data_IF_113398559054
#
_entry.id   IF_113398559054
#
_cell.length_a   1.000
_cell.length_b   1.000
_cell.length_c   1.000
_cell.angle_alpha   90.00
_cell.angle_beta   90.00
_cell.angle_gamma   90.00
#
_symmetry.space_group_name_H-M   'P 1'
#
loop_
_entity.id
_entity.type
_entity.pdbx_description
1 polymer ?
#
# COMPACT_ATOMS: atom_id res chain seq x y z
N UNK A 1 83.01 -64.04 3.41
CA UNK A 1 83.05 -63.05 4.30
C UNK A 1 82.68 -61.75 4.47
N UNK A 2 81.48 -61.56 5.11
CA UNK A 2 80.91 -60.21 5.70
C UNK A 2 80.76 -59.00 4.90
N UNK A 3 80.23 -58.27 4.68
CA UNK A 3 79.61 -57.35 3.91
C UNK A 3 79.50 -56.00 4.35
N UNK A 4 79.30 -54.75 2.76
CA UNK A 4 79.08 -53.63 2.34
C UNK A 4 77.95 -52.95 3.40
N UNK A 5 77.80 -51.91 3.88
CA UNK A 5 77.00 -51.42 4.40
C UNK A 5 76.66 -50.02 4.25
N UNK A 6 75.83 -49.57 3.16
CA UNK A 6 75.16 -48.39 2.75
C UNK A 6 74.24 -47.61 3.83
N UNK A 7 74.21 -46.58 4.55
CA UNK A 7 73.15 -45.97 5.25
C UNK A 7 72.10 -45.19 4.52
N UNK A 8 70.98 -45.87 4.82
CA UNK A 8 69.78 -45.01 4.05
C UNK A 8 69.71 -43.32 4.74
N UNK A 9 69.44 -42.51 3.73
CA UNK A 9 68.81 -41.10 4.10
C UNK A 9 67.32 -41.05 4.23
N UNK A 10 67.22 -40.65 5.56
CA UNK A 10 65.30 -41.08 5.92
C UNK A 10 65.07 -39.50 5.58
N UNK A 11 64.10 -39.20 4.60
CA UNK A 11 63.47 -37.46 4.19
C UNK A 11 62.66 -37.05 5.73
N UNK A 12 62.79 -35.79 5.84
CA UNK A 12 62.18 -35.04 7.13
C UNK A 12 61.19 -34.90 6.84
N UNK A 13 59.97 -35.52 6.99
CA UNK A 13 58.32 -35.18 7.31
C UNK A 13 58.22 -33.96 7.63
N UNK A 14 58.79 -32.72 8.44
CA UNK A 14 58.33 -31.84 9.11
C UNK A 14 57.98 -30.74 8.46
N UNK A 15 58.54 -30.72 7.08
CA UNK A 15 58.11 -29.00 6.36
C UNK A 15 57.23 -29.42 5.34
N UNK A 16 56.14 -30.34 5.21
CA UNK A 16 54.98 -30.03 4.58
C UNK A 16 53.93 -29.70 5.04
N UNK A 17 53.52 -30.49 6.84
CA UNK A 17 52.25 -29.37 7.69
C UNK A 17 52.17 -28.20 7.99
N UNK A 18 53.51 -27.49 7.86
CA UNK A 18 53.77 -25.92 8.35
C UNK A 18 53.34 -25.47 6.84
N UNK A 19 53.18 -25.35 5.52
CA UNK A 19 52.71 -24.90 4.74
C UNK A 19 51.61 -24.83 4.22
N UNK A 20 50.89 -25.81 4.87
CA UNK A 20 49.08 -26.61 4.48
C UNK A 20 48.26 -25.28 5.48
N UNK A 21 48.95 -25.21 6.69
CA UNK A 21 48.33 -24.42 7.81
C UNK A 21 48.52 -22.95 7.60
N UNK A 22 49.72 -22.42 6.89
CA UNK A 22 50.26 -21.16 6.91
C UNK A 22 49.26 -20.49 5.55
N UNK A 23 48.65 -21.81 4.43
CA UNK A 23 47.66 -21.22 3.29
C UNK A 23 47.05 -21.48 3.49
N UNK A 24 45.73 -21.82 4.67
CA UNK A 24 44.84 -22.15 5.10
C UNK A 24 44.53 -20.61 6.29
N UNK A 25 46.04 -20.02 6.49
CA UNK A 25 45.48 -19.47 7.81
C UNK A 25 45.30 -17.82 6.61
N UNK A 26 46.25 -17.78 5.61
CA UNK A 26 46.09 -16.77 4.62
C UNK A 26 45.04 -16.71 3.76
N UNK A 27 44.27 -17.64 3.11
CA UNK A 27 42.93 -17.51 2.63
C UNK A 27 41.70 -17.59 3.22
N UNK A 28 42.12 -18.12 4.73
CA UNK A 28 41.13 -17.37 5.91
C UNK A 28 41.43 -15.97 6.02
N UNK A 29 42.21 -15.22 5.85
CA UNK A 29 42.42 -14.03 6.33
C UNK A 29 42.27 -13.27 5.09
N UNK A 30 42.64 -13.62 3.61
CA UNK A 30 41.90 -13.28 2.44
C UNK A 30 40.71 -13.09 2.21
N UNK A 31 39.45 -14.09 2.88
CA UNK A 31 38.35 -13.80 2.72
C UNK A 31 37.85 -13.01 3.58
N UNK A 32 38.32 -13.18 4.88
CA UNK A 32 37.55 -11.76 6.27
C UNK A 32 37.87 -10.57 5.79
N UNK A 33 38.93 -10.21 5.08
CA UNK A 33 39.90 -8.91 4.62
C UNK A 33 38.77 -8.72 3.06
N UNK A 34 38.45 -9.20 2.59
CA UNK A 34 37.81 -9.05 1.41
C UNK A 34 36.07 -8.82 2.03
N UNK A 35 35.81 -9.81 3.04
CA UNK A 35 33.87 -9.70 3.70
C UNK A 35 33.76 -8.32 4.24
N UNK A 36 35.14 -7.92 5.21
CA UNK A 36 35.15 -6.84 5.96
C UNK A 36 34.63 -5.57 4.62
N UNK A 37 35.41 -5.67 3.87
CA UNK A 37 35.46 -4.42 3.17
C UNK A 37 34.14 -4.47 2.18
N UNK A 38 33.63 -5.48 1.60
CA UNK A 38 32.20 -5.47 1.57
C UNK A 38 31.41 -5.13 1.85
N UNK A 39 31.44 -5.25 3.71
CA UNK A 39 30.31 -4.95 4.23
C UNK A 39 30.51 -3.47 4.62
N UNK A 40 31.69 -2.88 5.10
CA UNK A 40 32.10 -1.45 4.96
C UNK A 40 31.72 -0.78 3.67
N UNK A 41 31.52 -1.57 1.93
CA UNK A 41 31.37 -0.14 0.79
C UNK A 41 29.46 -0.54 1.31
N UNK A 42 29.56 -2.24 2.10
CA UNK A 42 27.65 -2.20 2.31
C UNK A 42 26.74 -0.78 2.80
N UNK A 43 27.80 -0.83 4.20
CA UNK A 43 27.07 0.67 5.03
C UNK A 43 27.46 1.99 4.28
N UNK A 44 27.87 2.26 3.64
CA UNK A 44 28.62 3.68 2.94
C UNK A 44 27.49 3.25 1.64
N UNK A 45 27.19 2.61 1.54
CA UNK A 45 25.83 2.55 0.02
C UNK A 45 24.98 2.54 1.05
N UNK A 46 24.48 2.18 2.10
CA UNK A 46 22.99 2.21 2.87
C UNK A 46 23.24 3.84 3.53
N UNK A 47 23.85 4.15 4.09
CA UNK A 47 24.06 6.05 4.24
C UNK A 47 23.13 6.66 2.75
N UNK A 48 24.36 6.69 1.59
CA UNK A 48 23.93 7.00 0.77
C UNK A 48 22.52 7.21 0.59
N UNK A 49 21.66 6.35 0.54
CA UNK A 49 19.96 5.78 0.28
C UNK A 49 19.23 6.52 1.37
N UNK A 50 20.21 6.43 2.47
CA UNK A 50 19.42 7.43 3.64
C UNK A 50 19.21 8.62 3.14
N UNK A 51 20.76 9.59 2.90
CA UNK A 51 20.61 10.78 2.56
C UNK A 51 20.01 11.21 1.17
N UNK A 52 19.74 10.61 0.46
CA UNK A 52 18.97 10.40 -0.88
C UNK A 52 17.66 10.64 -0.45
N UNK A 53 17.30 9.51 0.13
CA UNK A 53 15.64 9.53 0.69
C UNK A 53 15.15 10.81 1.51
N UNK A 54 15.93 11.78 2.33
CA UNK A 54 16.06 12.76 2.97
C UNK A 54 16.33 14.05 2.29
N UNK A 55 17.34 13.90 1.41
CA UNK A 55 17.18 14.77 0.31
C UNK A 55 16.18 15.39 -0.41
N UNK A 56 15.85 14.16 -1.34
CA UNK A 56 14.57 14.13 -2.23
C UNK A 56 13.37 14.64 -1.90
N UNK A 57 13.12 14.60 -0.08
CA UNK A 57 11.89 14.57 0.43
C UNK A 57 12.18 15.97 0.75
N UNK A 58 13.33 16.89 0.97
CA UNK A 58 13.31 18.34 0.71
C UNK A 58 12.51 19.09 0.06
N UNK A 59 13.36 18.32 -1.03
CA UNK A 59 13.01 18.98 -2.91
C UNK A 59 11.45 18.54 -2.78
N UNK A 60 10.97 17.60 -2.65
CA UNK A 60 9.64 17.26 -2.49
C UNK A 60 8.51 17.94 -1.98
N UNK A 61 9.00 18.28 -0.25
CA UNK A 61 8.36 19.38 -0.13
C UNK A 61 8.38 20.90 -0.15
N UNK A 62 9.39 21.01 -0.81
CA UNK A 62 9.61 22.27 -1.70
C UNK A 62 8.67 22.55 -2.74
N UNK A 63 8.26 21.63 -3.23
CA UNK A 63 7.69 21.75 -4.56
C UNK A 63 6.42 21.65 -4.40
N UNK A 64 5.85 20.43 -3.32
CA UNK A 64 4.79 20.80 -3.04
C UNK A 64 3.93 21.98 -2.57
N UNK A 65 5.05 22.50 -1.94
CA UNK A 65 4.95 24.59 -1.43
C UNK A 65 4.58 25.31 -2.55
N UNK A 66 5.63 24.94 -3.34
CA UNK A 66 4.92 26.15 -4.90
C UNK A 66 3.52 25.60 -5.58
N UNK A 67 2.70 24.28 -4.94
CA UNK A 67 1.19 24.16 -5.22
C UNK A 67 0.58 25.10 -4.13
N UNK A 68 0.77 24.67 -2.86
CA UNK A 68 -0.17 24.84 -1.50
C UNK A 68 -0.27 26.61 -1.32
N UNK A 69 1.52 27.07 -1.24
CA UNK A 69 1.37 28.27 -0.64
C UNK A 69 2.05 29.24 -2.12
N UNK A 70 1.50 29.14 -3.13
CA UNK A 70 2.21 29.89 -4.56
C UNK A 70 0.58 29.93 -5.33
N UNK A 71 0.14 28.43 -6.06
CA UNK A 71 -0.87 28.35 -7.40
C UNK A 71 -2.32 28.85 -6.17
N UNK A 72 -2.15 27.70 -5.01
CA UNK A 72 -3.88 27.73 -4.03
C UNK A 72 -4.04 28.93 -3.88
N UNK A 73 -3.13 29.20 -2.98
CA UNK A 73 -3.01 30.88 -2.61
C UNK A 73 -3.33 31.57 -3.25
N UNK A 74 -2.44 32.31 -4.25
CA UNK A 74 -3.02 33.34 -5.43
C UNK A 74 -4.75 32.88 -6.00
N UNK A 75 -4.68 31.37 -5.73
CA UNK A 75 -6.43 31.72 -6.98
C UNK A 75 -7.18 31.82 -5.70
N UNK A 76 -7.15 31.82 -4.16
CA UNK A 76 -8.14 32.35 -3.44
C UNK A 76 -7.46 33.51 -2.71
N UNK A 77 -6.82 34.32 -3.46
CA UNK A 77 -6.58 35.61 -3.09
C UNK A 77 -7.95 36.53 -3.58
N UNK A 78 -8.84 37.34 -2.85
CA UNK A 78 -9.91 37.89 -3.75
C UNK A 78 -9.20 38.94 -4.54
N UNK A 79 -7.99 39.75 -4.10
CA UNK A 79 -7.26 40.42 -4.55
C UNK A 79 -6.36 40.39 -5.96
N UNK A 80 -6.26 38.98 -6.00
CA UNK A 80 -5.56 38.45 -7.06
C UNK A 80 -6.17 39.26 -8.73
N UNK A 81 -5.41 40.02 -9.31
CA UNK A 81 -5.34 40.48 -10.78
C UNK A 81 -5.66 39.76 -11.67
N UNK A 82 -5.23 38.18 -11.54
CA UNK A 82 -5.34 37.56 -12.75
C UNK A 82 -6.76 36.84 -12.22
N UNK A 83 -7.45 37.22 -13.34
CA UNK A 83 -9.17 36.81 -13.27
C UNK A 83 -9.37 35.29 -13.25
N UNK A 84 -9.74 34.21 -12.00
CA UNK A 84 -9.97 33.26 -11.99
C UNK A 84 -11.27 33.00 -13.28
N UNK A 85 -11.04 31.56 -14.37
CA UNK A 85 -12.46 31.40 -15.17
C UNK A 85 -13.73 30.60 -14.50
N UNK A 86 -14.67 31.00 -15.03
CA UNK A 86 -15.95 31.03 -13.90
C UNK A 86 -16.05 29.18 -14.17
N UNK A 87 -15.91 28.57 -14.83
CA UNK A 87 -15.89 27.06 -14.79
C UNK A 87 -15.02 26.72 -13.30
N UNK A 88 -13.51 27.37 -13.18
CA UNK A 88 -13.14 27.04 -11.84
C UNK A 88 -13.43 27.20 -10.96
N UNK A 89 -14.50 29.11 -11.23
CA UNK A 89 -14.87 29.47 -9.69
C UNK A 89 -16.18 28.99 -9.49
N UNK A 90 -16.78 27.71 -10.38
CA UNK A 90 -17.72 26.92 -10.07
C UNK A 90 -17.39 25.95 -9.28
N UNK A 91 -16.60 25.10 -8.83
CA UNK A 91 -16.09 24.66 -7.65
C UNK A 91 -15.09 23.72 -8.57
N UNK A 92 -14.81 24.05 -9.91
CA UNK A 92 -13.92 23.06 -10.15
C UNK A 92 -12.14 23.04 -9.97
N UNK A 93 -12.03 24.16 -8.83
CA UNK A 93 -10.58 24.77 -8.47
C UNK A 93 -10.40 23.81 -7.77
N UNK A 94 -11.27 23.18 -6.60
CA UNK A 94 -10.99 22.19 -5.64
C UNK A 94 -10.99 20.40 -6.15
N UNK A 95 -11.08 20.09 -7.77
CA UNK A 95 -10.81 19.66 -8.21
C UNK A 95 -9.92 19.42 -8.73
N UNK A 96 -8.98 20.73 -9.12
CA UNK A 96 -7.83 20.89 -9.47
C UNK A 96 -6.42 20.09 -8.46
N UNK A 97 -6.53 20.44 -7.52
CA UNK A 97 -5.53 19.73 -6.19
C UNK A 97 -6.27 18.93 -5.31
N UNK A 98 -7.50 18.23 -5.70
CA UNK A 98 -7.95 17.62 -5.00
C UNK A 98 -7.36 17.65 -3.32
N UNK A 99 -6.65 16.73 -2.39
CA UNK A 99 -6.20 16.79 -1.51
C UNK A 99 -4.41 17.14 -1.15
N UNK A 100 -3.90 17.95 -2.04
CA UNK A 100 -2.73 18.08 -2.07
C UNK A 100 -2.30 19.20 -1.06
N UNK A 101 -2.86 20.15 -0.81
CA UNK A 101 -2.92 21.01 0.85
C UNK A 101 -2.36 19.86 1.90
N UNK A 102 -3.79 18.65 2.32
CA UNK A 102 -3.25 17.79 3.18
C UNK A 102 -1.95 16.82 2.88
N UNK A 103 -1.37 16.59 1.76
CA UNK A 103 -0.19 16.11 1.89
C UNK A 103 1.16 17.03 1.65
N UNK A 104 1.21 17.96 1.39
CA UNK A 104 1.79 18.93 1.72
C UNK A 104 2.36 19.03 3.29
N UNK A 105 1.44 19.63 4.02
CA UNK A 105 1.40 19.87 5.57
C UNK A 105 1.42 18.74 6.19
N UNK A 106 1.07 17.41 5.78
CA UNK A 106 1.82 16.08 6.70
C UNK A 106 3.37 15.70 6.44
N UNK A 107 3.44 15.74 4.93
CA UNK A 107 5.27 15.70 4.71
C UNK A 107 5.94 17.10 5.19
N UNK A 108 5.40 18.14 5.25
CA UNK A 108 6.14 19.54 5.92
C UNK A 108 6.29 19.22 7.25
N UNK A 109 5.25 19.23 8.23
CA UNK A 109 5.51 19.49 9.24
C UNK A 109 5.37 18.03 10.30
N UNK A 110 5.45 17.45 9.86
CA UNK A 110 5.69 15.47 10.14
C UNK A 110 6.63 14.45 9.38
N UNK A 111 6.56 13.97 8.77
CA UNK A 111 7.40 12.89 7.99
C UNK A 111 8.42 13.33 7.49
N UNK A 112 8.69 14.49 6.90
CA UNK A 112 9.92 15.17 6.38
C UNK A 112 10.95 15.15 8.03
N UNK A 113 10.68 16.11 9.05
CA UNK A 113 11.36 16.35 10.50
C UNK A 113 11.50 14.68 11.26
N UNK A 114 10.57 13.53 10.64
CA UNK A 114 10.95 12.16 11.28
C UNK A 114 12.08 11.79 10.03
N UNK A 115 12.27 11.67 9.21
CA UNK A 115 12.79 11.44 7.94
C UNK A 115 14.19 12.10 8.56
N UNK A 116 14.52 13.52 8.68
CA UNK A 116 15.47 13.61 8.69
C UNK A 116 16.31 13.12 10.48
N UNK A 117 15.21 12.87 11.46
CA UNK A 117 15.93 11.66 12.05
C UNK A 117 16.71 10.99 12.16
N UNK A 118 16.56 9.87 10.63
CA UNK A 118 16.65 8.71 10.44
C UNK A 118 18.02 8.62 10.21
N UNK A 119 18.64 10.16 10.00
CA UNK A 119 20.20 10.15 9.72
C UNK A 119 20.94 9.94 10.73
N UNK A 120 20.24 10.41 12.13
CA UNK A 120 21.77 9.64 13.36
C UNK A 120 21.01 8.41 13.98
N UNK A 121 19.95 7.97 13.08
CA UNK A 121 19.28 6.72 13.93
C UNK A 121 18.42 5.80 12.85
N UNK A 122 18.69 5.53 11.79
CA UNK A 122 18.79 4.84 10.58
C UNK A 122 17.75 3.41 11.30
N UNK A 123 17.88 2.84 12.01
CA UNK A 123 17.16 1.84 12.75
C UNK A 123 15.26 2.22 12.91
N UNK A 124 15.09 3.67 13.09
CA UNK A 124 13.56 3.98 13.10
C UNK A 124 12.69 4.37 11.96
N UNK A 125 13.68 4.02 10.57
CA UNK A 125 13.27 3.65 9.62
C UNK A 125 12.28 3.29 8.80
N UNK A 126 12.32 2.24 8.98
CA UNK A 126 11.58 0.92 8.93
C UNK A 126 10.30 0.66 9.87
N UNK A 127 10.09 1.55 11.08
CA UNK A 127 9.44 1.29 11.56
C UNK A 127 8.23 2.87 11.53
N UNK A 128 9.37 4.05 11.14
CA UNK A 128 8.38 5.04 10.76
C UNK A 128 7.32 5.27 9.78
N UNK A 129 7.66 4.39 8.81
CA UNK A 129 6.52 3.70 7.30
C UNK A 129 5.37 3.02 7.68
N UNK A 130 5.81 2.13 9.23
CA UNK A 130 4.98 1.60 9.39
C UNK A 130 3.47 2.02 10.26
N UNK A 131 4.04 2.83 10.76
CA UNK A 131 3.39 3.75 12.00
C UNK A 131 2.84 4.29 10.75
N UNK A 132 2.97 4.98 9.92
CA UNK A 132 2.09 6.00 9.04
C UNK A 132 2.01 5.35 7.74
N UNK A 133 1.61 3.85 7.82
CA UNK A 133 0.50 3.69 6.66
C UNK A 133 -0.77 3.74 6.63
N UNK A 134 -1.57 4.05 7.28
CA UNK A 134 -3.20 5.07 7.54
C UNK A 134 -2.43 6.76 7.03
N UNK A 135 -1.77 6.96 7.29
CA UNK A 135 -1.65 8.74 6.76
C UNK A 135 -1.33 8.41 5.23
N UNK A 136 -0.78 7.47 5.11
CA UNK A 136 -0.20 7.25 3.40
C UNK A 136 -1.59 6.72 2.47
N UNK A 137 -2.39 6.46 2.99
CA UNK A 137 -3.63 6.21 2.28
C UNK A 137 -4.22 7.35 1.73
N UNK A 138 -3.59 8.58 1.97
CA UNK A 138 -3.98 10.05 1.59
C UNK A 138 -3.88 10.50 -0.22
N UNK A 139 -2.42 9.44 -0.40
CA UNK A 139 -2.20 9.07 -1.93
C UNK A 139 -3.39 8.70 -2.61
N UNK A 140 -4.22 7.71 -2.25
CA UNK A 140 -5.19 6.84 -2.78
C UNK A 140 -6.08 7.78 -3.26
N UNK A 141 -6.52 8.62 -2.37
CA UNK A 141 -7.25 9.75 -2.28
C UNK A 141 -6.81 10.92 -3.66
N UNK A 142 -5.93 11.12 -3.23
CA UNK A 142 -4.88 12.08 -4.38
C UNK A 142 -5.40 11.21 -6.41
N UNK A 143 -4.59 9.94 -6.11
CA UNK A 143 -4.47 9.41 -7.44
C UNK A 143 -5.90 9.08 -8.03
N UNK A 144 -6.51 8.92 -6.98
CA UNK A 144 -8.35 9.10 -7.47
C UNK A 144 -8.78 10.33 -8.35
N UNK A 145 -7.98 11.41 -7.54
CA UNK A 145 -8.59 12.46 -8.71
C UNK A 145 -7.65 12.69 -9.58
N UNK A 146 -6.22 12.47 -9.75
CA UNK A 146 -5.33 12.67 -10.57
C UNK A 146 -6.05 13.02 -11.95
N UNK A 147 -7.02 12.27 -12.63
CA UNK A 147 -7.49 12.03 -13.87
C UNK A 147 -8.25 13.23 -13.99
N UNK A 148 -9.04 13.51 -13.24
CA UNK A 148 -9.96 14.68 -13.25
C UNK A 148 -9.27 16.14 -13.14
N UNK A 149 -8.33 15.75 -12.66
CA UNK A 149 -7.05 17.42 -12.07
C UNK A 149 -6.80 17.61 -13.64
N UNK A 150 -5.68 16.49 -13.82
CA UNK A 150 -5.70 16.39 -15.42
C UNK A 150 -6.43 17.15 -16.76
N UNK A 151 -7.60 16.40 -16.52
CA UNK A 151 -8.37 17.01 -17.53
C UNK A 151 -8.72 18.26 -17.51
N UNK A 152 -8.98 18.91 -16.43
CA UNK A 152 -9.46 20.51 -15.65
C UNK A 152 -7.94 21.40 -16.14
N UNK A 153 -6.73 20.77 -15.66
CA UNK A 153 -5.72 21.49 -16.27
C UNK A 153 -6.06 21.71 -17.12
N UNK A 154 -5.87 20.81 -18.46
CA UNK A 154 -5.54 20.29 -19.69
C UNK A 154 -6.31 21.96 -20.18
N UNK A 155 -6.95 22.13 -20.01
CA UNK A 155 -8.30 23.13 -20.59
C UNK A 155 -7.39 24.66 -20.11
N UNK A 156 -6.63 24.66 -19.35
CA UNK A 156 -6.29 26.30 -19.07
C UNK A 156 -5.06 26.30 -18.54
N UNK A 157 -4.21 25.38 -19.24
CA UNK A 157 -2.80 24.96 -18.87
C UNK A 157 -1.98 26.21 -19.36
N UNK A 158 -1.85 26.51 -20.94
CA UNK A 158 -1.61 27.57 -21.54
C UNK A 158 -2.31 28.49 -21.75
N UNK A 159 -3.31 29.02 -20.24
CA UNK A 159 -3.87 30.29 -20.32
C UNK A 159 -4.05 30.69 -18.76
N UNK A 160 -4.80 30.41 -18.07
CA UNK A 160 -4.89 30.89 -16.70
C UNK A 160 -3.75 30.10 -15.99
N UNK A 161 -3.44 29.21 -15.95
CA UNK A 161 -2.24 28.45 -15.10
C UNK A 161 -0.87 29.03 -15.47
N UNK A 162 -0.58 29.28 -16.73
CA UNK A 162 0.71 30.34 -17.64
C UNK A 162 0.54 31.38 -16.91
N UNK A 163 -0.21 32.32 -17.03
CA UNK A 163 -0.25 33.49 -16.54
C UNK A 163 0.24 33.51 -14.98
N UNK A 164 -0.54 32.69 -14.23
CA UNK A 164 0.08 32.44 -12.69
C UNK A 164 1.38 31.91 -12.68
N UNK A 165 1.98 30.95 -13.35
CA UNK A 165 3.26 30.29 -13.24
C UNK A 165 4.22 31.64 -13.77
N UNK A 166 3.64 32.67 -14.23
CA UNK A 166 4.62 33.50 -14.73
C UNK A 166 4.63 34.58 -13.55
N UNK A 167 3.89 34.71 -13.13
CA UNK A 167 3.63 35.64 -11.82
C UNK A 167 4.26 35.71 -10.17
N UNK A 168 4.35 33.67 -10.44
CA UNK A 168 4.44 33.23 -9.08
C UNK A 168 6.32 33.21 -9.83
N UNK A 169 6.55 33.32 -11.04
CA UNK A 169 8.29 33.04 -11.38
C UNK A 169 8.25 31.70 -11.60
N UNK A 170 7.48 30.41 -11.66
CA UNK A 170 7.80 29.36 -11.49
C UNK A 170 8.19 29.41 -12.64
N UNK A 171 9.59 27.93 -12.81
CA UNK A 171 10.35 27.46 -13.99
C UNK A 171 9.50 26.36 -14.67
N UNK A 172 8.55 25.28 -13.34
CA UNK A 172 8.11 23.99 -13.85
C UNK A 172 6.63 24.48 -14.19
N UNK A 173 5.31 23.60 -14.90
CA UNK A 173 4.53 24.25 -15.14
C UNK A 173 3.60 23.48 -14.11
N UNK A 174 2.57 23.57 -14.19
CA UNK A 174 1.30 23.64 -13.04
C UNK A 174 2.02 22.10 -13.10
N UNK A 175 1.42 20.55 -14.01
CA UNK A 175 0.94 19.95 -14.43
C UNK A 175 2.23 18.93 -14.00
N UNK A 176 3.52 19.88 -14.43
CA UNK A 176 4.50 18.94 -13.40
C UNK A 176 5.27 18.96 -12.51
N UNK A 177 3.98 20.11 -11.39
CA UNK A 177 3.78 19.99 -9.91
C UNK A 177 2.93 18.89 -9.32
N UNK A 178 2.30 18.32 -10.06
CA UNK A 178 0.67 17.90 -9.75
C UNK A 178 1.14 16.40 -9.72
N UNK A 179 2.14 16.19 -10.63
CA UNK A 179 2.68 14.48 -10.98
C UNK A 179 3.83 14.58 -9.66
N UNK A 180 3.76 15.38 -8.95
CA UNK A 180 5.00 15.04 -8.16
C UNK A 180 4.55 13.93 -6.72
N UNK A 181 3.02 14.22 -6.42
CA UNK A 181 2.91 12.92 -5.18
C UNK A 181 2.80 11.70 -5.80
N UNK A 182 2.39 11.48 -7.16
CA UNK A 182 1.97 10.05 -7.79
C UNK A 182 3.62 9.35 -8.33
N UNK A 183 4.30 10.28 -8.41
CA UNK A 183 5.99 9.98 -8.85
C UNK A 183 6.35 9.53 -7.17
N UNK A 184 6.36 10.43 -5.95
CA UNK A 184 7.19 10.41 -5.03
C UNK A 184 6.67 8.66 -4.27
N UNK A 185 5.43 8.13 -4.16
CA UNK A 185 4.75 7.04 -3.62
C UNK A 185 5.37 5.88 -4.10
N UNK A 186 5.78 5.88 -5.36
CA UNK A 186 6.24 4.69 -5.87
C UNK A 186 8.32 5.24 -5.84
N UNK A 187 8.35 6.10 -5.45
CA UNK A 187 9.97 6.72 -5.18
C UNK A 187 10.25 5.78 -3.85
N UNK A 188 9.65 6.05 -2.72
CA UNK A 188 9.18 5.36 -2.02
C UNK A 188 9.77 3.72 -1.70
N UNK A 189 9.64 3.35 -2.36
CA UNK A 189 9.63 1.60 -2.73
C UNK A 189 11.10 1.11 -3.25
N UNK A 190 11.50 2.14 -4.04
CA UNK A 190 13.13 2.06 -4.49
C UNK A 190 14.10 2.30 -3.76
N UNK A 191 13.82 3.62 -3.29
CA UNK A 191 14.90 3.59 -2.06
C UNK A 191 14.58 2.69 -0.73
N UNK A 192 13.69 2.43 -0.14
CA UNK A 192 13.60 1.18 0.61
C UNK A 192 13.96 0.51 0.21
N UNK A 193 14.02 -0.11 -0.93
CA UNK A 193 14.48 -1.59 -1.48
C UNK A 193 15.76 -1.74 -1.90
N UNK A 194 16.48 -0.76 -2.07
CA UNK A 194 17.57 0.07 -1.91
C UNK A 194 18.25 -0.10 -0.55
N UNK A 195 17.87 -0.05 0.28
CA UNK A 195 18.08 0.01 1.89
C UNK A 195 17.57 -1.10 2.82
N UNK A 196 16.97 -1.83 1.69
CA UNK A 196 16.78 -3.20 2.62
C UNK A 196 18.11 -4.21 2.08
N UNK A 197 18.44 -3.88 0.83
CA UNK A 197 19.77 -4.68 0.19
C UNK A 197 20.85 -4.27 1.08
N UNK A 198 21.08 -3.11 1.29
CA UNK A 198 22.34 -2.60 1.64
C UNK A 198 22.42 -3.28 2.92
N UNK A 199 21.80 -2.78 3.81
CA UNK A 199 20.89 -3.42 4.95
C UNK A 199 21.31 -4.95 5.38
N UNK A 200 20.89 -5.61 4.21
CA UNK A 200 21.28 -7.27 4.52
C UNK A 200 22.53 -7.43 3.79
N UNK A 201 23.63 -6.53 3.43
CA UNK A 201 24.66 -7.30 2.84
C UNK A 201 25.60 -6.40 3.68
N UNK A 202 25.25 -5.26 4.64
CA UNK A 202 25.92 -4.65 6.09
C UNK A 202 25.56 -6.00 7.39
N UNK A 203 24.76 -6.97 6.86
CA UNK A 203 24.53 -8.24 8.38
C UNK A 203 24.19 -7.19 9.39
N UNK A 204 23.24 -6.11 9.24
CA UNK A 204 22.28 -5.45 10.45
C UNK A 204 21.18 -6.24 10.20
N UNK A 205 20.93 -7.47 11.02
CA UNK A 205 19.69 -8.66 10.95
C UNK A 205 18.60 -8.02 11.49
N UNK A 206 18.95 -7.09 12.54
CA UNK A 206 17.89 -6.12 13.54
C UNK A 206 16.48 -5.37 12.87
N UNK A 207 17.04 -4.76 11.62
CA UNK A 207 16.21 -3.90 11.10
C UNK A 207 15.63 -4.95 10.19
N UNK A 208 15.71 -5.77 9.84
CA UNK A 208 15.36 -5.98 8.30
C UNK A 208 13.92 -6.61 8.23
N UNK A 209 13.70 -6.88 9.32
CA UNK A 209 11.72 -7.18 9.89
C UNK A 209 11.09 -6.52 9.34
N UNK A 210 11.48 -5.24 10.16
CA UNK A 210 11.06 -3.50 9.94
C UNK A 210 11.08 -3.41 8.73
N UNK A 211 12.11 -2.91 7.97
CA UNK A 211 12.39 -2.57 6.69
C UNK A 211 11.60 -3.52 5.35
N UNK A 212 11.25 -4.61 6.01
CA UNK A 212 10.21 -5.37 4.87
C UNK A 212 9.00 -5.12 4.98
N UNK A 213 8.24 -4.86 6.50
CA UNK A 213 7.26 -4.42 6.51
C UNK A 213 6.97 -2.96 5.88
N UNK A 214 8.21 -2.13 6.26
CA UNK A 214 8.04 -0.77 5.44
C UNK A 214 7.81 -0.83 3.85
N UNK A 215 8.67 -1.65 3.34
CA UNK A 215 8.53 -2.19 1.54
C UNK A 215 6.87 -2.83 1.29
N UNK A 216 6.58 -3.80 2.23
CA UNK A 216 4.93 -4.19 1.89
C UNK A 216 3.85 -3.20 2.28
N UNK A 217 3.94 -2.26 2.72
CA UNK A 217 3.43 -0.77 3.04
C UNK A 217 3.99 -0.08 1.40
N UNK A 218 4.88 0.25 1.04
CA UNK A 218 4.78 0.91 0.10
C UNK A 218 4.88 0.35 -1.48
N UNK A 219 4.63 -0.88 -1.12
CA UNK A 219 3.49 -1.80 -2.47
C UNK A 219 2.14 -1.90 -2.26
N UNK A 220 1.60 -2.10 -1.37
CA UNK A 220 0.36 -1.93 -0.82
C UNK A 220 -0.38 -0.97 -1.27
N UNK A 221 0.28 0.65 -0.59
CA UNK A 221 -0.38 1.91 -0.89
C UNK A 221 -0.48 1.72 -2.61
N UNK A 222 0.37 2.17 -3.64
CA UNK A 222 0.16 2.20 -4.51
C UNK A 222 -1.03 0.61 -5.75
N UNK A 223 -0.32 -0.12 -4.94
CA UNK A 223 -2.00 -1.00 -5.29
C UNK A 223 -2.99 -0.34 -5.08
N UNK A 224 -3.71 -0.32 -3.91
CA UNK A 224 -4.62 0.34 -3.47
C UNK A 224 -5.04 1.74 -4.57
N UNK A 225 -3.80 2.57 -4.73
CA UNK A 225 -4.76 3.16 -5.66
C UNK A 225 -5.22 3.27 -6.52
N UNK A 226 -4.44 2.13 -6.92
CA UNK A 226 -4.83 1.32 -8.79
C UNK A 226 -6.07 1.35 -8.65
N UNK A 227 -6.11 0.23 -7.61
CA UNK A 227 -7.58 -0.79 -7.43
C UNK A 227 -8.94 0.29 -7.25
N UNK A 228 -8.53 1.49 -6.46
CA UNK A 228 -9.41 2.66 -6.31
C UNK A 228 -9.51 3.03 -7.12
N UNK A 229 -9.31 3.45 -8.55
CA UNK A 229 -9.77 3.94 -10.21
C UNK A 229 -10.69 2.76 -10.40
N UNK A 230 -10.57 1.51 -10.37
CA UNK A 230 -11.90 0.52 -10.66
C UNK A 230 -13.00 1.25 -9.97
N UNK A 231 -12.77 1.24 -8.62
CA UNK A 231 -13.72 1.59 -7.97
C UNK A 231 -14.41 3.15 -7.99
N UNK A 232 -13.73 3.62 -8.48
CA UNK A 232 -13.79 5.35 -9.26
C UNK A 232 -14.98 5.12 -10.41
N UNK A 233 -15.34 3.80 -10.89
CA UNK A 233 -16.10 3.87 -11.98
C UNK A 233 -17.92 3.15 -11.13
N UNK A 234 -17.78 3.47 -10.33
CA UNK A 234 -19.57 2.71 -9.41
C UNK A 234 -20.04 4.11 -9.63
N UNK A 235 -21.38 3.95 -9.90
CA UNK A 235 -22.13 4.90 -10.12
C UNK A 235 -23.81 4.31 -9.07
N UNK A 236 -24.10 5.81 -8.78
CA UNK A 236 -25.41 5.23 -8.30
C UNK A 236 -25.33 5.18 -6.42
N UNK A 237 -24.11 5.14 -6.12
CA UNK A 237 -23.87 5.09 -4.56
C UNK A 237 -23.97 6.06 -3.70
N UNK A 238 -24.47 6.21 -3.18
CA UNK A 238 -25.23 7.34 -2.26
C UNK A 238 -24.46 7.54 -0.74
N UNK A 239 -23.43 8.15 -1.12
CA UNK A 239 -22.21 8.18 -0.53
C UNK A 239 -21.24 8.54 -0.91
N UNK A 240 -20.43 8.93 -0.15
CA UNK A 240 -18.48 9.23 -0.47
C UNK A 240 -17.72 7.60 -0.19
N UNK A 241 -17.30 7.56 -1.74
CA UNK A 241 -16.17 5.87 -1.71
C UNK A 241 -15.38 6.24 -0.69
N UNK A 242 -14.13 7.10 -0.91
CA UNK A 242 -13.27 7.17 -0.18
C UNK A 242 -13.71 7.11 1.61
N UNK A 243 -14.59 7.26 2.40
CA UNK A 243 -14.89 7.39 3.57
C UNK A 243 -15.86 6.12 4.06
N UNK A 244 -15.65 5.12 3.29
CA UNK A 244 -15.84 3.50 3.74
C UNK A 244 -14.54 3.18 4.28
N UNK A 245 -13.07 3.39 4.47
CA UNK A 245 -12.19 2.92 4.71
C UNK A 245 -11.31 2.17 3.71
N UNK A 246 -10.47 1.59 3.77
CA UNK A 246 -9.68 0.98 2.65
C UNK A 246 -10.57 -0.25 2.05
N UNK A 247 -9.96 -0.33 1.18
CA UNK A 247 -10.72 -1.23 0.04
C UNK A 247 -9.77 -2.51 0.48
N UNK A 248 -10.45 -3.99 0.89
CA UNK A 248 -10.18 -5.02 1.58
C UNK A 248 -9.97 -6.01 0.80
N UNK A 249 -11.17 -6.06 -0.61
CA UNK A 249 -11.18 -7.05 -1.92
C UNK A 249 -12.04 -6.55 -2.55
N UNK A 250 -12.00 -6.94 -3.69
CA UNK A 250 -12.93 -7.00 -4.78
C UNK A 250 -12.70 -7.88 -5.83
N UNK A 251 -13.81 -7.92 -6.55
CA UNK A 251 -13.91 -9.79 -7.83
C UNK A 251 -15.52 -9.64 -8.12
N UNK A 252 -15.15 -10.19 -9.16
CA UNK A 252 -16.37 -10.65 -9.44
C UNK A 252 -17.23 -11.93 -8.61
N UNK A 253 -17.92 -12.12 -7.88
CA UNK A 253 -18.70 -13.23 -7.25
C UNK A 253 -19.90 -13.56 -8.09
N UNK A 254 -20.50 -14.97 -8.51
CA UNK A 254 -21.88 -15.18 -8.56
C UNK A 254 -22.31 -15.24 -7.65
N UNK A 255 -23.83 -14.02 -7.34
CA UNK A 255 -24.56 -13.62 -6.50
C UNK A 255 -25.89 -13.74 -6.58
N UNK A 256 -26.29 -14.29 -5.81
CA UNK A 256 -27.55 -14.35 -5.37
C UNK A 256 -28.31 -13.66 -4.12
N UNK A 257 -29.28 -12.48 -4.36
CA UNK A 257 -30.53 -12.17 -3.33
C UNK A 257 -30.84 -13.01 -2.34
N UNK A 258 -31.19 -13.01 -0.82
CA UNK A 258 -32.18 -13.53 -0.45
C UNK A 258 -31.12 -14.70 0.70
N UNK A 259 -31.63 -15.12 1.93
CA UNK A 259 -31.32 -16.42 2.19
C UNK A 259 -31.49 -18.22 1.62
N UNK A 260 -32.38 -17.98 0.61
CA UNK A 260 -32.56 -19.44 -0.39
C UNK A 260 -31.67 -19.83 -1.04
N UNK A 261 -30.63 -20.66 -1.54
CA UNK A 261 -29.95 -21.41 -2.12
C UNK A 261 -30.94 -22.24 -2.60
N UNK A 262 -31.87 -22.67 -2.72
CA UNK A 262 -32.51 -23.45 -2.66
C UNK A 262 -32.43 -23.81 -4.40
N UNK A 263 -32.20 -22.64 -5.24
CA UNK A 263 -32.30 -22.67 -6.60
C UNK A 263 -31.09 -21.57 -7.23
N UNK A 264 -29.79 -21.81 -6.56
CA UNK A 264 -29.01 -20.96 -7.14
C UNK A 264 -28.76 -20.34 -8.31
N UNK A 265 -29.34 -19.00 -8.24
CA UNK A 265 -29.36 -18.72 -10.20
C UNK A 265 -28.17 -17.24 -9.89
N UNK A 266 -27.29 -17.57 -9.29
CA UNK A 266 -25.90 -16.74 -9.15
C UNK A 266 -26.12 -15.69 -10.68
N UNK A 267 -26.51 -14.14 -9.84
CA UNK A 267 -25.72 -13.06 -11.21
C UNK A 267 -23.80 -12.83 -10.80
N UNK A 268 -23.85 -13.08 -12.03
CA UNK A 268 -22.55 -12.44 -11.78
C UNK A 268 -22.75 -10.75 -11.18
N UNK A 269 -21.56 -10.61 -10.20
CA UNK A 269 -21.75 -9.19 -9.65
C UNK A 269 -20.07 -8.94 -9.32
N UNK A 270 -19.42 -7.20 -9.29
CA UNK A 270 -18.54 -6.85 -8.93
C UNK A 270 -18.59 -6.70 -7.52
N UNK A 271 -18.03 -7.47 -6.66
CA UNK A 271 -18.22 -6.63 -5.24
C UNK A 271 -16.99 -6.45 -4.60
N UNK A 272 -17.08 -5.05 -3.87
CA UNK A 272 -16.20 -4.52 -3.37
C UNK A 272 -16.03 -4.67 -1.97
N UNK A 273 -15.10 -4.99 -0.69
CA UNK A 273 -15.56 -4.91 0.48
C UNK A 273 -14.62 -4.17 0.97
N UNK A 274 -14.73 -2.98 1.80
CA UNK A 274 -14.18 -1.82 2.29
C UNK A 274 -14.20 -2.45 3.65
N UNK A 275 -13.54 -1.50 4.81
CA UNK A 275 -13.63 -1.63 6.04
C UNK A 275 -14.96 -1.59 7.03
N UNK A 276 -15.78 -0.28 6.01
CA UNK A 276 -17.16 -0.20 6.55
C UNK A 276 -18.20 -0.61 6.25
N UNK A 277 -18.34 -1.40 4.93
CA UNK A 277 -19.37 -2.05 4.36
C UNK A 277 -18.80 -3.19 3.14
N UNK A 278 -19.55 -3.86 2.76
CA UNK A 278 -19.42 -4.14 1.54
C UNK A 278 -20.41 -3.82 0.34
N UNK A 279 -20.25 -3.61 -0.83
CA UNK A 279 -20.57 -2.62 -2.21
C UNK A 279 -21.14 -4.07 -2.93
N UNK A 280 -22.04 -4.35 -3.62
CA UNK A 280 -22.36 -5.08 -4.50
C UNK A 280 -22.87 -4.23 -5.81
N UNK A 281 -22.55 -4.62 -7.19
CA UNK A 281 -22.71 -3.75 -8.10
C UNK A 281 -22.89 -4.56 -9.66
N UNK A 282 -23.38 -4.24 -10.08
CA UNK A 282 -23.74 -5.30 -11.88
C UNK A 282 -22.52 -4.65 -12.82
N UNK A 283 -21.34 -4.83 -13.16
CA UNK A 283 -20.81 -4.60 -14.11
C UNK A 283 -21.13 -4.20 -15.62
N UNK A 284 -21.26 -3.12 -16.14
CA UNK A 284 -22.03 -2.97 -17.75
C UNK A 284 -20.97 -2.39 -18.58
N UNK A 285 -20.91 -3.15 -19.40
CA UNK A 285 -19.73 -2.94 -20.75
C UNK A 285 -18.60 -4.04 -20.89
N UNK A 286 -18.49 -4.08 -21.78
CA UNK A 286 -17.09 -4.86 -21.67
C UNK A 286 -16.30 -4.33 -22.03
N UNK A 287 -14.91 -5.17 -21.17
CA UNK A 287 -13.57 -4.37 -20.88
C UNK A 287 -12.85 -4.82 -22.23
N UNK A 288 -12.49 -3.42 -23.19
CA UNK A 288 -11.70 -4.05 -24.35
C UNK A 288 -10.64 -3.10 -24.15
N UNK A 289 -9.60 -2.44 -25.37
CA UNK A 289 -8.51 -2.25 -25.27
C UNK A 289 -8.61 -1.04 -24.86
N UNK A 290 -10.00 0.13 -25.04
CA UNK A 290 -10.17 1.03 -25.11
C UNK A 290 -11.26 1.69 -24.16
N UNK A 291 -12.19 1.04 -23.19
CA UNK A 291 -13.44 1.00 -22.58
C UNK A 291 -13.38 -0.14 -21.39
N UNK A 292 -13.30 0.36 -20.12
CA UNK A 292 -13.52 -0.54 -18.86
C UNK A 292 -14.94 -0.31 -18.59
N UNK A 293 -15.44 -1.25 -17.81
CA UNK A 293 -16.29 -1.65 -17.14
C UNK A 293 -17.02 -0.97 -16.43
N UNK A 294 -18.03 -0.26 -16.46
CA UNK A 294 -19.07 1.09 -15.58
C UNK A 294 -19.64 0.00 -14.43
N UNK A 295 -19.30 0.19 -13.20
CA UNK A 295 -20.16 -0.89 -12.44
C UNK A 295 -21.55 0.22 -11.60
N UNK A 296 -22.53 -0.99 -11.66
CA UNK A 296 -23.98 0.08 -11.51
C UNK A 296 -23.95 -0.35 -10.34
N UNK A 297 -23.96 0.32 -8.83
CA UNK A 297 -24.37 0.08 -7.59
C UNK A 297 -25.96 -0.69 -7.65
N UNK A 298 -25.95 -1.82 -6.78
CA UNK A 298 -27.74 -2.79 -6.27
C UNK A 298 -27.80 -2.19 -5.32
N UNK A 299 -26.72 -2.83 -4.19
CA UNK A 299 -26.85 -2.52 -2.83
C UNK A 299 -25.86 -2.78 -1.76
N UNK A 300 -25.67 -2.60 -0.44
CA UNK A 300 -24.34 -2.67 0.48
C UNK A 300 -24.91 -3.23 1.77
N UNK A 301 -24.17 -4.29 2.23
CA UNK A 301 -24.41 -3.96 3.73
C UNK A 301 -22.91 -3.82 4.62
N UNK A 302 -23.45 -2.70 5.63
CA UNK A 302 -22.71 -2.08 6.88
C UNK A 302 -21.73 -3.30 7.87
N UNK A 303 -20.34 -3.32 7.95
CA UNK A 303 -19.64 -4.47 8.54
C UNK A 303 -21.06 -4.59 10.03
N UNK A 304 -20.82 -3.53 10.55
CA UNK A 304 -21.22 -3.18 11.46
C UNK A 304 -22.99 -4.17 11.63
N UNK A 305 -23.38 -4.21 10.98
CA UNK A 305 -25.10 -4.96 10.54
C UNK A 305 -24.67 -6.09 9.18
N UNK A 306 -23.38 -6.67 9.88
CA UNK A 306 -23.35 -7.64 8.68
C UNK A 306 -22.96 -9.58 9.45
N UNK A 307 -23.62 -10.11 9.01
CA UNK A 307 -22.97 -11.72 9.65
C UNK A 307 -23.00 -11.94 8.56
N UNK A 308 -21.90 -13.28 8.93
CA UNK A 308 -21.21 -14.48 7.66
C UNK A 308 -21.45 -15.98 8.11
N UNK A 309 -21.98 -16.98 7.40
CA UNK A 309 -22.19 -17.69 7.00
C UNK A 309 -21.50 -18.51 6.43
N UNK A 310 -20.48 -19.39 6.53
CA UNK A 310 -20.00 -19.96 6.04
C UNK A 310 -20.10 -21.13 5.12
N UNK A 311 -20.87 -22.03 5.38
CA UNK A 311 -21.80 -23.39 5.26
C UNK A 311 -23.04 -22.89 5.40
N UNK A 312 -23.62 -22.79 3.72
CA UNK A 312 -25.24 -22.44 3.99
C UNK A 312 -25.28 -24.24 4.26
N UNK A 313 -26.24 -24.60 4.89
CA UNK A 313 -26.58 -25.51 5.66
C UNK A 313 -27.17 -26.22 4.75
N UNK A 314 -27.77 -27.52 4.45
CA UNK A 314 -28.75 -28.15 3.22
C UNK A 314 -28.45 -28.45 1.90
N UNK A 315 -26.74 -28.74 1.83
CA UNK A 315 -26.59 -29.27 0.18
C UNK A 315 -25.34 -29.45 -0.21
N UNK A 316 -25.27 -30.98 -0.50
CA UNK A 316 -24.62 -31.40 -1.31
C UNK A 316 -25.07 -30.90 -2.81
N UNK A 317 -25.56 -30.25 -3.33
CA UNK A 317 -25.29 -30.61 -5.00
C UNK A 317 -23.97 -30.31 -5.17
N UNK A 318 -23.81 -31.76 -5.97
CA UNK A 318 -22.54 -32.10 -6.77
C UNK A 318 -23.42 -31.44 -8.09
N UNK A 319 -21.81 -30.17 -8.68
CA UNK A 319 -22.26 -29.99 -10.11
C UNK A 319 -21.68 -31.06 -10.77
N UNK A 320 -22.27 -30.95 -12.12
CA UNK A 320 -22.41 -31.73 -13.03
C UNK A 320 -20.87 -32.89 -13.57
N UNK A 321 -19.75 -32.00 -12.03
CA UNK A 321 -18.63 -32.47 -12.49
C UNK A 321 -18.31 -33.35 -11.03
N UNK A 322 -19.47 -33.49 -10.37
CA UNK A 322 -19.26 -33.98 -8.78
C UNK A 322 -18.34 -33.37 -7.67
N UNK A 323 -18.17 -31.93 -7.88
CA UNK A 323 -18.08 -31.39 -6.69
C UNK A 323 -18.66 -30.64 -5.54
N UNK A 324 -19.07 -30.18 -4.60
CA UNK A 324 -19.76 -29.51 -3.34
C UNK A 324 -19.38 -28.27 -3.76
N UNK A 325 -20.76 -27.20 -4.51
CA UNK A 325 -20.92 -26.44 -4.34
C UNK A 325 -20.35 -25.03 -3.42
N UNK A 326 -19.15 -24.32 -3.28
CA UNK A 326 -18.41 -24.00 -2.12
C UNK A 326 -19.21 -22.30 -2.00
N UNK A 327 -20.26 -22.57 -1.42
CA UNK A 327 -21.10 -21.56 -1.02
C UNK A 327 -20.51 -20.64 -0.05
N UNK A 328 -21.00 -19.14 0.52
CA UNK A 328 -21.15 -18.72 1.85
C UNK A 328 -22.21 -17.26 1.42
N UNK A 329 -22.82 -17.24 2.63
CA UNK A 329 -23.73 -16.45 2.67
C UNK A 329 -23.81 -14.89 3.36
N UNK A 330 -23.97 -13.71 3.02
CA UNK A 330 -23.88 -12.42 3.99
C UNK A 330 -24.82 -11.42 4.12
N UNK A 331 -25.05 -11.69 5.25
CA UNK A 331 -26.19 -11.46 5.61
C UNK A 331 -26.38 -10.13 6.41
N UNK A 332 -27.63 -9.32 6.40
CA UNK A 332 -27.86 -8.00 6.47
C UNK A 332 -28.37 -8.10 8.42
N UNK A 333 -28.07 -7.44 9.39
CA UNK A 333 -28.37 -7.65 10.77
C UNK A 333 -29.41 -6.50 11.36
N UNK A 334 -29.40 -5.66 9.86
CA UNK A 334 -30.13 -4.13 10.51
C UNK A 334 -31.64 -4.48 9.99
N UNK A 335 -32.27 -4.28 11.54
CA UNK A 335 -33.59 -4.38 11.93
C UNK A 335 -34.69 -3.50 10.58
N UNK A 336 -33.83 -2.15 10.36
CA UNK A 336 -34.81 -1.69 9.20
C UNK A 336 -34.73 -2.37 7.98
N UNK A 337 -33.90 -3.56 7.44
CA UNK A 337 -33.34 -4.43 6.21
C UNK A 337 -33.02 -6.08 6.46
N UNK A 338 -34.39 -6.69 7.30
CA UNK A 338 -34.50 -7.89 7.97
C UNK A 338 -33.69 -9.17 7.02
N UNK A 339 -33.74 -8.69 5.57
CA UNK A 339 -34.38 -9.79 4.43
C UNK A 339 -33.02 -9.75 3.78
N UNK A 340 -32.18 -8.22 3.96
CA UNK A 340 -30.76 -8.38 2.75
C UNK A 340 -30.35 -9.65 3.17
N UNK A 341 -29.86 -10.68 2.34
CA UNK A 341 -28.86 -11.10 2.37
C UNK A 341 -28.45 -11.57 0.59
N UNK A 342 -27.17 -11.87 0.42
CA UNK A 342 -26.46 -12.63 -0.54
C UNK A 342 -26.02 -13.50 -0.57
N UNK A 343 -26.14 -15.04 -1.07
CA UNK A 343 -25.67 -16.22 -1.40
C UNK A 343 -24.95 -16.05 -2.51
N UNK A 344 -23.20 -15.68 -2.42
CA UNK A 344 -22.39 -15.92 -2.92
C UNK A 344 -21.48 -16.94 -3.19
N UNK A 345 -21.33 -16.85 -4.49
CA UNK A 345 -20.05 -18.17 -5.16
C UNK A 345 -18.69 -17.67 -5.47
N UNK A 346 -17.89 -18.12 -5.05
CA UNK A 346 -16.39 -17.29 -6.10
C UNK A 346 -16.16 -18.71 -6.91
N UNK A 347 -14.85 -17.88 -8.05
CA UNK A 347 -15.24 -18.96 -9.51
C UNK A 347 -14.05 -19.93 -8.99
N UNK A 348 -13.13 -19.70 -7.89
CA UNK A 348 -12.10 -20.74 -7.33
C UNK A 348 -12.12 -20.82 -5.64
N UNK A 349 -11.85 -22.43 -5.21
CA UNK A 349 -11.62 -22.32 -4.24
C UNK A 349 -10.79 -21.40 -3.23
N UNK A 350 -9.40 -20.71 -3.94
CA UNK A 350 -8.75 -20.25 -3.28
C UNK A 350 -9.31 -18.98 -3.19
N UNK A 351 -9.64 -18.19 -4.10
CA UNK A 351 -10.77 -17.02 -4.34
C UNK A 351 -11.88 -16.61 -2.91
N UNK A 352 -11.99 -18.27 -2.63
CA UNK A 352 -13.34 -18.64 -1.83
C UNK A 352 -12.56 -18.38 -0.63
N UNK A 353 -11.60 -18.99 -0.14
CA UNK A 353 -10.63 -18.93 1.31
C UNK A 353 -10.34 -17.33 1.29
N UNK A 354 -10.19 -16.42 0.45
CA UNK A 354 -9.62 -15.34 0.03
C UNK A 354 -10.60 -14.13 0.77
N UNK A 355 -11.93 -14.79 0.56
CA UNK A 355 -13.51 -13.95 0.76
C UNK A 355 -13.29 -13.90 1.92
N UNK A 356 -13.94 -15.49 2.58
CA UNK A 356 -13.74 -15.91 3.73
C UNK A 356 -13.00 -15.58 4.92
N UNK A 357 -11.64 -15.13 4.34
CA UNK A 357 -10.61 -14.84 5.05
C UNK A 357 -10.57 -13.82 5.70
N UNK A 358 -10.74 -12.54 4.98
CA UNK A 358 -11.43 -10.87 4.79
C UNK A 358 -11.95 -10.73 5.46
N UNK A 359 -13.36 -11.23 5.19
CA UNK A 359 -14.45 -11.09 5.94
C UNK A 359 -14.46 -11.68 7.24
N UNK A 360 -14.26 -12.96 7.74
CA UNK A 360 -13.58 -12.71 9.16
C UNK A 360 -12.82 -11.81 9.75
N UNK A 361 -12.05 -11.62 9.48
CA UNK A 361 -11.02 -10.81 10.27
C UNK A 361 -11.42 -9.41 9.46
N UNK A 362 -12.72 -8.60 9.27
CA UNK A 362 -13.03 -7.78 9.94
C UNK A 362 -14.30 -7.85 10.33
N UNK A 363 -14.65 -8.54 10.36
CA UNK A 363 -16.11 -8.95 11.63
C UNK A 363 -15.02 -8.83 12.59
N UNK A 364 -14.30 -9.77 12.82
CA UNK A 364 -13.74 -10.67 14.20
C UNK A 364 -13.03 -8.91 14.60
N UNK A 365 -12.35 -8.08 14.32
CA UNK A 365 -11.99 -6.95 14.62
C UNK A 365 -13.08 -5.75 14.75
N UNK A 366 -14.32 -6.24 14.24
CA UNK A 366 -15.32 -5.35 15.08
C UNK A 366 -16.17 -6.15 16.06
N UNK A 367 -15.99 -7.40 16.43
CA UNK A 367 -16.30 -7.73 17.34
C UNK A 367 -15.49 -7.21 18.67
N UNK A 368 -14.04 -7.30 18.35
CA UNK A 368 -12.99 -6.90 19.50
C UNK A 368 -13.01 -5.56 19.79
N UNK A 369 -13.45 -4.99 18.37
CA UNK A 369 -13.71 -2.68 18.85
C UNK A 369 -14.74 -2.83 19.74
N UNK A 370 -16.13 -3.79 19.85
CA UNK A 370 -17.44 -3.90 20.57
C UNK A 370 -17.00 -4.44 21.91
N UNK A 371 -16.39 -4.90 22.19
CA UNK A 371 -16.22 -5.78 23.33
C UNK A 371 -15.27 -4.49 24.11
N UNK A 372 -14.10 -3.67 23.41
CA UNK A 372 -13.31 -2.62 24.30
C UNK A 372 -14.31 -1.62 24.73
N UNK A 373 -15.34 -1.59 23.82
CA UNK A 373 -16.57 -0.15 24.19
C UNK A 373 -17.27 -0.78 24.91
N UNK A 374 -17.68 -2.09 25.61
CA UNK A 374 -18.65 -2.53 26.63
C UNK A 374 -17.76 -2.88 28.07
N UNK A 375 -16.46 -3.37 27.49
CA UNK A 375 -15.77 -3.34 29.00
C UNK A 375 -14.25 -2.81 28.72
N UNK A 376 -14.31 -1.55 28.68
CA UNK A 376 -12.66 -0.89 28.08
C UNK A 376 -11.70 -0.78 29.20
N UNK A 377 -11.74 -1.11 30.48
CA UNK A 377 -10.76 -1.68 31.38
C UNK A 377 -10.56 -2.61 31.49
N UNK A 378 -11.19 -3.95 31.40
CA UNK A 378 -10.82 -4.84 31.14
C UNK A 378 -9.95 -5.25 29.65
N UNK A 379 -10.72 -4.56 28.86
CA UNK A 379 -9.25 -4.72 27.00
C UNK A 379 -8.15 -4.03 27.33
N UNK A 380 -7.70 -2.86 28.04
CA UNK A 380 -6.94 -2.23 28.23
C UNK A 380 -6.13 -2.92 29.40
N UNK A 381 -6.54 -3.34 30.26
CA UNK A 381 -5.62 -4.88 31.40
C UNK A 381 -5.21 -5.42 30.38
N UNK A 382 -5.62 -6.26 29.39
CA UNK A 382 -5.11 -7.56 28.38
C UNK A 382 -4.01 -7.03 27.26
N UNK A 383 -4.30 -5.55 26.86
CA UNK A 383 -3.34 -5.43 25.86
C UNK A 383 -2.15 -4.87 26.59
N UNK A 384 -2.17 -4.52 27.95
CA UNK A 384 -0.81 -4.57 29.09
C UNK A 384 -0.20 -5.50 29.42
N UNK A 385 -1.33 -6.64 29.50
CA UNK A 385 0.09 -7.90 29.81
C UNK A 385 0.19 -8.95 28.84
N UNK A 386 0.53 -7.98 27.96
CA UNK A 386 1.30 -8.74 26.30
C UNK A 386 2.69 -8.22 26.84
N UNK A 387 4.07 -9.04 27.87
CA UNK A 387 4.97 -8.68 27.91
C UNK A 387 6.08 -8.53 26.61
N UNK A 388 6.75 -7.44 25.84
CA UNK A 388 7.66 -7.69 24.96
C UNK A 388 8.15 -8.81 24.33
#
# INVERSE_FOLDING_TARGET
MKPINEPILVPNEDTQGQREQHSEKQSKLSVSDATECEEDSAIQKREYVIRELVETERDYVRDLRLVAEGYIALMRDPDCDVPMPEDLRCGKDKMVFGNMEAIYEWHRDFFLKALERCILHPEELGPLFKRYERKLHMYVVYCQNKPVSEYIVSEHIDTYFEELRQKLGHKLQLCDLLIKPVQRIMKYRLLLSDLYKYTERAHLTAEMETLRQALHVMQVVPKAANDMMDVGRLQGFDGKITAQGKLLLHGPLACCEGTSGASFKGKELQVFLFEQNIIFSEAVGKKTQFTNPVYIYKNHIQVNKMSLEEKVEGREEKDGSGGAVDLFCVRSTDPRKPSLAYVCQAMTGELRAEWLHNLRTILQTQRDFLKAIQSPIAYQKELTKDPL
#
